data_IF_448260105797
#
_entry.id   IF_448260105797
#
_cell.length_a   1.000
_cell.length_b   1.000
_cell.length_c   1.000
_cell.angle_alpha   90.00
_cell.angle_beta   90.00
_cell.angle_gamma   90.00
#
_symmetry.space_group_name_H-M   'P 1'
#
loop_
_entity.id
_entity.type
_entity.pdbx_description
1 polymer ?
#
# COMPACT_ATOMS: atom_id res chain seq x y z
N UNK A 1 -15.81 -13.52 -28.96
CA UNK A 1 -16.56 -12.60 -27.56
C UNK A 1 -15.40 -12.48 -26.70
N UNK A 2 -14.81 -11.17 -25.88
CA UNK A 2 -14.36 -10.62 -25.04
C UNK A 2 -15.18 -10.72 -23.63
N UNK A 3 -14.83 -12.25 -22.73
CA UNK A 3 -14.80 -11.95 -21.39
C UNK A 3 -14.34 -11.14 -20.46
N UNK A 4 -14.93 -10.80 -19.57
CA UNK A 4 -14.31 -9.93 -18.54
C UNK A 4 -12.88 -11.29 -17.62
N UNK A 5 -13.32 -12.52 -18.13
CA UNK A 5 -12.92 -13.43 -17.53
C UNK A 5 -11.65 -13.60 -18.17
N UNK A 6 -11.21 -12.79 -19.60
CA UNK A 6 -9.81 -12.49 -20.29
C UNK A 6 -9.33 -11.29 -19.95
N UNK A 7 -9.76 -10.55 -19.18
CA UNK A 7 -9.20 -9.12 -18.96
C UNK A 7 -7.57 -9.38 -17.76
N UNK A 8 -6.58 -8.81 -18.84
CA UNK A 8 -5.11 -9.12 -18.58
C UNK A 8 -4.74 -7.64 -17.83
N UNK A 9 -5.12 -6.51 -18.39
CA UNK A 9 -4.87 -4.95 -17.89
C UNK A 9 -6.52 -4.33 -17.66
N UNK A 10 -6.32 -3.09 -15.95
CA UNK A 10 -7.51 -2.88 -15.74
C UNK A 10 -6.75 -1.63 -15.27
N UNK A 11 -7.41 -0.61 -15.63
CA UNK A 11 -7.12 0.86 -15.11
C UNK A 11 -8.29 1.70 -15.29
N UNK A 12 -8.50 1.96 -14.11
CA UNK A 12 -9.64 2.27 -14.05
C UNK A 12 -9.95 3.16 -12.28
N UNK A 13 -10.10 4.44 -12.41
CA UNK A 13 -10.91 5.45 -11.45
C UNK A 13 -11.89 5.06 -10.83
N UNK A 14 -11.97 4.88 -9.37
CA UNK A 14 -12.88 4.04 -8.21
C UNK A 14 -12.91 4.06 -7.22
N UNK A 15 -14.03 4.67 -6.73
CA UNK A 15 -13.96 4.69 -5.12
C UNK A 15 -13.41 3.36 -4.56
N UNK A 16 -12.17 2.75 -4.14
CA UNK A 16 -12.02 1.50 -3.73
C UNK A 16 -12.84 1.10 -2.09
N UNK A 17 -13.75 0.53 -1.94
CA UNK A 17 -13.46 -0.46 -0.83
C UNK A 17 -13.47 -2.31 -0.65
N UNK A 18 -13.93 -3.21 0.57
CA UNK A 18 -13.20 -3.75 0.94
C UNK A 18 -13.81 -5.22 -0.81
N UNK A 19 -15.15 -4.88 -1.04
CA UNK A 19 -15.96 -5.69 -1.30
C UNK A 19 -15.51 -5.42 -3.23
N UNK A 20 -14.52 -4.03 -3.55
CA UNK A 20 -14.17 -3.36 -4.42
C UNK A 20 -12.48 -4.42 -4.95
N UNK A 21 -11.95 -5.14 -4.16
CA UNK A 21 -10.90 -5.25 -4.31
C UNK A 21 -11.59 -7.24 -4.24
N UNK A 22 -12.10 -7.58 -3.55
CA UNK A 22 -12.76 -8.93 -4.03
C UNK A 22 -13.44 -9.47 -5.12
N UNK A 23 -13.81 -7.85 -5.69
CA UNK A 23 -14.68 -8.21 -7.17
C UNK A 23 -13.18 -8.23 -8.12
N UNK A 24 -12.33 -7.34 -8.06
CA UNK A 24 -11.34 -7.10 -8.86
C UNK A 24 -10.50 -8.17 -8.48
N UNK A 25 -9.83 -9.25 -7.50
CA UNK A 25 -9.52 -10.05 -7.09
C UNK A 25 -9.95 -11.61 -7.61
N UNK A 26 -11.15 -11.52 -7.90
CA UNK A 26 -11.60 -12.73 -9.01
C UNK A 26 -11.69 -12.85 -10.25
N UNK A 27 -10.74 -11.75 -10.58
CA UNK A 27 -10.46 -11.89 -12.89
C UNK A 27 -9.18 -12.71 -12.77
N UNK A 28 -9.75 -13.63 -13.34
CA UNK A 28 -8.71 -15.30 -14.04
C UNK A 28 -7.13 -14.69 -14.16
N UNK A 29 -7.65 -13.84 -15.21
CA UNK A 29 -6.31 -13.45 -16.25
C UNK A 29 -5.81 -12.12 -15.93
N UNK A 30 -5.84 -11.61 -14.69
CA UNK A 30 -5.50 -10.19 -14.35
C UNK A 30 -4.05 -10.37 -14.07
N UNK A 31 -3.14 -9.38 -14.64
CA UNK A 31 -2.16 -9.66 -14.81
C UNK A 31 -1.33 -7.89 -14.52
N UNK A 32 -2.41 -7.09 -14.72
CA UNK A 32 -1.79 -5.51 -14.44
C UNK A 32 -3.07 -4.81 -14.02
N UNK A 33 -2.76 -4.48 -12.63
CA UNK A 33 -3.94 -3.54 -12.33
C UNK A 33 -3.48 -1.91 -11.69
N UNK A 34 -4.41 -0.96 -12.07
CA UNK A 34 -4.00 0.63 -11.89
C UNK A 34 -5.19 0.94 -10.97
N UNK A 35 -5.15 1.03 -9.86
CA UNK A 35 -6.64 1.95 -8.92
C UNK A 35 -5.99 3.56 -8.79
N UNK A 36 -6.77 4.04 -9.35
CA UNK A 36 -6.66 5.45 -8.75
C UNK A 36 -8.04 5.85 -7.71
N UNK A 37 -8.09 6.94 -6.96
CA UNK A 37 -8.86 7.66 -6.29
C UNK A 37 -8.87 8.60 -5.91
N UNK A 38 -9.45 9.95 -6.52
CA UNK A 38 -9.63 11.46 -5.53
C UNK A 38 -10.24 12.11 -4.17
N UNK A 39 -11.08 10.64 -3.85
CA UNK A 39 -12.33 11.01 -2.74
C UNK A 39 -11.26 10.61 -1.78
N UNK A 40 -11.06 11.53 -1.16
CA UNK A 40 -10.84 12.00 0.81
C UNK A 40 -12.42 11.60 0.97
N UNK A 41 -12.00 9.96 1.91
CA UNK A 41 -13.18 9.22 2.40
C UNK A 41 -13.10 9.18 4.06
N UNK A 42 -13.77 9.56 5.00
CA UNK A 42 -13.23 10.01 6.08
C UNK A 42 -13.95 8.19 6.59
N UNK A 43 -14.43 7.12 5.78
CA UNK A 43 -14.39 5.89 6.69
C UNK A 43 -13.33 5.02 6.90
N UNK A 44 -13.66 3.89 7.00
CA UNK A 44 -12.03 2.53 6.55
C UNK A 44 -11.14 3.35 5.83
N UNK A 45 -9.40 3.82 6.59
CA UNK A 45 -8.56 3.90 5.91
C UNK A 45 -7.68 2.79 5.31
N UNK A 46 -8.25 1.60 5.58
CA UNK A 46 -7.23 0.02 5.49
C UNK A 46 -8.31 -0.74 4.94
N UNK A 47 -7.26 -0.95 3.80
CA UNK A 47 -7.91 -2.02 3.14
C UNK A 47 -7.47 -3.08 3.33
N UNK A 48 -7.89 -4.60 3.20
CA UNK A 48 -7.20 -5.57 3.48
C UNK A 48 -7.00 -6.54 2.32
N UNK A 49 -5.80 -6.93 1.42
CA UNK A 49 -5.47 -7.61 0.54
C UNK A 49 -5.23 -9.36 0.96
N UNK A 50 -6.15 -9.63 0.93
CA UNK A 50 -6.33 -11.71 1.29
C UNK A 50 -5.65 -12.33 -0.06
N UNK A 51 -5.21 -13.51 0.32
CA UNK A 51 -4.86 -14.67 0.03
C UNK A 51 -6.03 -15.35 -1.13
N UNK A 52 -7.38 -14.74 -1.17
CA UNK A 52 -7.96 -15.44 -1.75
C UNK A 52 -8.16 -14.66 -3.53
N UNK A 53 -7.67 -13.98 -3.78
CA UNK A 53 -7.32 -12.52 -4.85
C UNK A 53 -6.27 -12.42 -5.72
N UNK A 54 -6.48 -12.29 -6.67
CA UNK A 54 -5.19 -11.69 -7.58
C UNK A 54 -4.32 -12.43 -7.62
N UNK A 55 -4.42 -13.84 -8.03
CA UNK A 55 -3.99 -15.09 -8.66
C UNK A 55 -2.62 -14.99 -9.18
N UNK A 56 -3.04 -13.44 -10.55
CA UNK A 56 -2.10 -13.67 -11.69
C UNK A 56 -1.67 -12.25 -11.51
N UNK A 57 -1.89 -11.54 -10.50
CA UNK A 57 -1.62 -10.16 -10.48
C UNK A 57 0.23 -10.02 -10.56
N UNK A 58 0.64 -9.36 -11.71
CA UNK A 58 2.40 -8.90 -11.71
C UNK A 58 2.53 -7.51 -11.33
N UNK A 59 1.64 -6.86 -11.83
CA UNK A 59 1.96 -5.39 -11.39
C UNK A 59 0.68 -4.70 -10.56
N UNK A 60 0.95 -4.33 -9.71
CA UNK A 60 -0.42 -3.53 -8.72
C UNK A 60 -0.18 -2.19 -9.12
N UNK A 61 -0.46 -1.28 -9.33
CA UNK A 61 -0.64 0.32 -8.50
C UNK A 61 -1.70 1.22 -8.18
N UNK A 62 -1.93 1.55 -6.89
CA UNK A 62 -3.01 1.77 -5.79
C UNK A 62 -2.48 3.28 -5.31
N UNK A 63 -3.02 3.88 -6.08
CA UNK A 63 -3.30 5.45 -5.73
C UNK A 63 -4.36 6.28 -5.10
N UNK A 64 -4.66 5.93 -3.47
CA UNK A 64 -5.79 6.23 -2.82
C UNK A 64 -5.14 6.53 -1.99
N UNK A 65 -6.10 7.65 -1.12
CA UNK A 65 -6.00 8.31 0.48
C UNK A 65 -6.85 7.04 1.39
N UNK A 66 -5.98 5.57 1.10
CA UNK A 66 -6.42 4.51 2.04
C UNK A 66 -4.94 3.91 2.20
N UNK A 67 -4.73 3.36 3.24
CA UNK A 67 -3.72 2.34 3.36
C UNK A 67 -3.94 0.71 3.21
N UNK A 68 -2.96 0.34 2.53
CA UNK A 68 -2.78 -1.41 2.35
C UNK A 68 -2.34 -2.23 3.59
N UNK A 69 -3.17 -3.63 3.79
CA UNK A 69 -2.53 -4.23 4.97
C UNK A 69 -2.35 -5.71 3.78
N UNK A 70 -1.19 -6.34 3.73
CA UNK A 70 -1.33 -7.64 2.73
C UNK A 70 -1.42 -9.16 4.48
N UNK A 71 -2.36 -9.74 3.50
CA UNK A 71 -2.46 -11.01 3.88
C UNK A 71 -1.59 -12.05 4.14
N UNK A 72 -0.89 -13.07 4.15
CA UNK A 72 -0.12 -14.05 4.17
C UNK A 72 -0.64 -14.79 2.38
N UNK A 73 0.07 -14.76 1.75
CA UNK A 73 -0.65 -15.63 0.62
C UNK A 73 -1.11 -14.53 -0.45
N UNK A 74 -1.27 -13.62 -0.28
CA UNK A 74 -1.48 -11.91 -0.74
C UNK A 74 -0.87 -12.00 -2.04
N UNK A 75 -1.49 -11.93 -3.45
CA UNK A 75 -1.05 -11.63 -4.25
C UNK A 75 0.52 -12.52 -4.62
N UNK A 76 0.28 -13.60 -4.82
CA UNK A 76 1.41 -14.71 -5.15
C UNK A 76 2.46 -14.30 -5.94
N UNK A 77 1.88 -13.77 -7.03
CA UNK A 77 2.68 -13.83 -8.57
C UNK A 77 3.03 -12.27 -8.89
N UNK A 78 3.05 -11.19 -7.41
CA UNK A 78 3.00 -9.90 -7.17
C UNK A 78 4.49 -9.25 -7.61
N UNK A 79 5.39 -8.94 -8.96
CA UNK A 79 6.53 -8.47 -9.64
C UNK A 79 6.81 -7.20 -8.93
N UNK A 80 5.69 -5.85 -9.31
CA UNK A 80 5.27 -4.75 -8.79
C UNK A 80 4.57 -4.35 -8.17
N UNK A 81 4.78 -3.55 -7.22
CA UNK A 81 4.07 -2.97 -6.54
C UNK A 81 4.17 -1.39 -6.07
N UNK A 82 3.20 -0.36 -6.51
CA UNK A 82 3.09 0.48 -6.19
C UNK A 82 1.86 1.30 -4.99
N UNK A 83 2.47 1.53 -4.26
CA UNK A 83 1.11 2.34 -3.46
C UNK A 83 1.57 3.13 -2.33
N UNK A 84 0.56 3.98 -1.83
CA UNK A 84 0.48 4.94 -0.97
C UNK A 84 0.33 4.64 0.80
N UNK A 85 1.33 5.44 1.53
CA UNK A 85 0.77 5.02 2.70
C UNK A 85 0.72 6.66 3.46
N UNK A 86 -0.53 6.74 3.82
CA UNK A 86 -0.57 8.11 4.92
C UNK A 86 -0.31 8.10 6.40
N UNK A 87 1.00 8.28 6.39
CA UNK A 87 1.89 8.09 7.81
C UNK A 87 1.32 8.74 8.82
N UNK A 88 0.44 9.78 9.09
CA UNK A 88 -0.12 9.93 10.02
C UNK A 88 -1.18 9.15 10.78
N UNK A 89 -2.12 8.30 10.05
CA UNK A 89 -2.96 7.31 9.86
C UNK A 89 -2.43 5.62 10.11
N UNK A 90 -0.75 5.55 9.60
CA UNK A 90 0.27 4.71 9.86
C UNK A 90 0.57 4.16 11.77
N UNK A 91 0.10 5.40 12.15
CA UNK A 91 0.25 5.32 13.73
C UNK A 91 -0.83 4.03 14.65
N UNK A 92 -0.36 3.47 15.14
CA UNK A 92 -0.89 2.90 16.50
C UNK A 92 -1.62 3.92 17.56
N UNK A 93 -2.67 3.65 18.01
CA UNK A 93 -3.20 4.24 19.39
C UNK A 93 -2.33 3.68 20.19
N UNK A 94 -1.15 3.07 20.40
CA UNK A 94 -0.08 2.87 21.55
C UNK A 94 0.93 3.41 21.63
N UNK A 95 0.99 4.09 20.50
CA UNK A 95 2.33 4.16 19.98
C UNK A 95 3.86 3.55 20.09
N UNK A 96 3.18 2.33 20.11
CA UNK A 96 4.04 1.43 19.69
C UNK A 96 5.06 1.01 18.28
N UNK A 97 5.41 1.95 17.62
CA UNK A 97 5.86 1.89 16.20
C UNK A 97 4.53 1.84 15.42
N UNK A 98 5.34 2.01 13.91
CA UNK A 98 3.89 1.72 12.99
C UNK A 98 3.16 0.28 12.52
N UNK A 99 2.07 0.36 12.41
CA UNK A 99 1.40 -0.76 12.28
C UNK A 99 2.32 -1.82 10.98
N UNK A 100 1.92 -2.96 10.89
CA UNK A 100 2.38 -4.29 9.87
C UNK A 100 1.87 -4.38 9.22
N UNK A 101 1.98 -3.35 7.95
CA UNK A 101 1.45 -3.47 6.40
C UNK A 101 0.88 -4.84 5.91
N UNK A 102 2.13 -5.63 6.73
CA UNK A 102 1.89 -7.08 5.56
C UNK A 102 3.03 -7.55 4.62
N UNK A 103 3.91 -6.18 4.36
CA UNK A 103 4.95 -6.50 3.02
C UNK A 103 5.34 -7.42 3.08
N UNK A 104 6.22 -8.08 3.99
CA UNK A 104 6.74 -9.09 4.53
C UNK A 104 5.97 -10.84 3.64
N UNK A 105 4.99 -10.77 3.61
CA UNK A 105 4.49 -11.45 2.87
C UNK A 105 3.90 -11.47 1.20
N UNK A 106 4.66 -10.77 0.69
CA UNK A 106 4.83 -10.59 -0.89
C UNK A 106 5.85 -11.10 -1.53
N UNK A 107 6.21 -12.64 -1.20
CA UNK A 107 7.22 -13.44 -1.67
C UNK A 107 7.26 -13.35 -3.00
N UNK A 108 6.81 -12.77 -4.00
CA UNK A 108 6.96 -12.56 -5.31
C UNK A 108 7.93 -11.19 -5.66
N UNK A 109 7.39 -10.28 -5.15
CA UNK A 109 7.58 -8.87 -5.31
C UNK A 109 9.40 -9.02 -5.40
N UNK A 110 9.66 -7.74 -6.64
CA UNK A 110 10.78 -7.37 -7.15
C UNK A 110 11.20 -6.34 -7.07
N UNK A 111 9.95 -5.22 -6.95
CA UNK A 111 10.39 -3.70 -7.21
C UNK A 111 8.81 -3.62 -6.53
N UNK A 112 9.35 -2.38 -5.06
CA UNK A 112 8.56 -1.87 -4.09
C UNK A 112 8.34 -0.59 -4.23
N UNK A 113 7.57 0.51 -4.64
CA UNK A 113 7.52 1.37 -4.51
C UNK A 113 6.49 2.16 -3.36
N UNK A 114 6.99 3.21 -2.77
CA UNK A 114 6.00 3.58 -1.22
C UNK A 114 6.12 4.87 -1.25
N UNK A 115 4.82 5.53 -1.57
CA UNK A 115 4.70 6.92 -2.00
C UNK A 115 3.82 7.28 -0.29
N UNK A 116 5.02 7.73 0.98
CA UNK A 116 4.55 8.61 2.14
C UNK A 116 3.83 9.71 2.11
N UNK A 117 2.48 9.73 2.28
CA UNK A 117 1.95 11.31 2.51
C UNK A 117 2.45 11.41 3.71
N UNK A 118 2.80 12.73 4.46
CA UNK A 118 3.47 12.89 5.69
C UNK A 118 2.91 14.35 5.95
N UNK A 119 1.87 14.36 5.70
CA UNK A 119 0.62 15.63 6.20
C UNK A 119 0.15 14.98 7.34
N UNK A 120 0.49 16.01 7.85
CA UNK A 120 -0.29 15.85 9.96
C UNK A 120 0.98 15.02 10.40
N UNK A 121 1.88 14.47 10.09
CA UNK A 121 2.79 13.40 10.76
C UNK A 121 3.90 14.37 11.38
N UNK A 122 4.43 13.45 12.10
CA UNK A 122 5.74 13.86 12.96
C UNK A 122 6.63 13.62 12.26
N UNK A 123 7.86 14.07 12.19
CA UNK A 123 9.20 13.38 11.83
C UNK A 123 9.48 12.34 12.27
N UNK A 124 9.79 11.87 13.19
CA UNK A 124 9.85 10.91 13.80
C UNK A 124 9.29 9.93 13.84
N UNK A 125 7.46 9.78 13.54
CA UNK A 125 6.91 9.11 13.15
C UNK A 125 7.14 8.32 11.47
N UNK A 126 7.26 9.21 10.68
CA UNK A 126 8.04 9.40 9.58
C UNK A 126 8.74 8.28 9.48
N UNK A 127 9.84 8.79 10.12
CA UNK A 127 11.52 7.91 9.70
C UNK A 127 10.97 6.61 10.20
N UNK A 128 9.92 6.44 11.63
CA UNK A 128 9.70 4.72 12.15
C UNK A 128 9.19 3.75 11.15
N UNK A 129 8.38 4.94 10.66
CA UNK A 129 7.38 4.10 9.68
C UNK A 129 8.01 3.79 8.14
N UNK A 130 9.30 4.43 7.91
CA UNK A 130 10.72 3.93 7.04
C UNK A 130 11.24 3.27 7.52
N UNK A 131 11.72 2.78 8.57
CA UNK A 131 12.60 1.59 9.04
C UNK A 131 11.44 0.59 9.00
N UNK A 132 10.44 0.59 9.72
CA UNK A 132 10.10 -0.85 9.57
C UNK A 132 9.22 -1.15 8.45
N UNK A 133 9.20 -0.26 7.22
CA UNK A 133 9.15 -0.37 5.63
C UNK A 133 10.64 -0.91 5.08
N UNK A 134 11.77 -0.85 5.72
CA UNK A 134 12.68 -1.27 5.21
C UNK A 134 13.11 -2.65 5.67
N UNK A 135 12.81 -2.59 6.95
CA UNK A 135 13.07 -4.10 7.88
C UNK A 135 12.51 -5.35 6.78
N UNK A 136 10.87 -4.74 6.83
CA UNK A 136 9.77 -5.84 6.51
C UNK A 136 10.22 -5.95 4.68
N UNK A 137 10.88 -5.19 4.01
CA UNK A 137 11.35 -5.49 2.65
C UNK A 137 12.71 -6.11 2.80
N UNK A 138 13.43 -5.99 3.74
CA UNK A 138 14.80 -6.82 3.89
C UNK A 138 14.90 -8.37 4.21
N UNK A 139 13.49 -8.64 4.78
CA UNK A 139 13.03 -10.24 5.10
C UNK A 139 12.46 -10.67 3.76
N UNK A 140 12.21 -10.12 2.94
CA UNK A 140 11.61 -10.56 1.52
C UNK A 140 12.80 -11.67 0.51
N UNK A 141 12.61 -12.81 0.03
CA UNK A 141 13.47 -13.91 -0.59
C UNK A 141 14.11 -12.94 -1.82
N UNK A 142 13.33 -11.83 -2.36
CA UNK A 142 13.75 -11.73 -3.61
C UNK A 142 14.55 -10.24 -3.58
N UNK A 143 15.00 -10.02 -2.48
CA UNK A 143 15.22 -8.96 -2.10
C UNK A 143 15.18 -7.38 -3.11
N UNK A 144 13.84 -7.11 -3.31
CA UNK A 144 13.18 -6.07 -4.23
C UNK A 144 13.97 -4.84 -4.10
N UNK A 145 13.98 -4.37 -5.32
CA UNK A 145 14.47 -2.62 -5.35
C UNK A 145 12.80 -2.09 -4.62
N UNK A 146 13.70 -1.16 -3.33
CA UNK A 146 12.68 -0.60 -2.73
C UNK A 146 12.80 0.66 -3.00
N UNK A 147 12.19 1.77 -2.83
CA UNK A 147 12.06 3.36 -3.62
C UNK A 147 11.02 3.62 -2.36
N UNK A 148 11.77 4.88 -1.67
CA UNK A 148 10.57 5.32 -0.76
C UNK A 148 10.41 6.39 -1.51
N UNK A 149 9.08 7.80 -1.35
CA UNK A 149 9.29 9.10 -1.67
C UNK A 149 8.54 9.30 -1.03
N UNK A 150 8.86 10.97 0.18
CA UNK A 150 8.19 11.56 1.05
C UNK A 150 7.13 12.75 0.24
N UNK A 151 5.93 12.75 0.51
CA UNK A 151 5.42 13.77 0.12
C UNK A 151 4.38 14.64 0.98
N UNK A 152 4.50 15.97 0.91
CA UNK A 152 3.41 16.76 1.57
C UNK A 152 4.47 17.00 2.91
N UNK A 153 6.10 16.91 3.02
CA UNK A 153 6.42 17.11 3.56
C UNK A 153 6.50 18.39 4.83
N UNK A 154 5.97 19.29 3.61
CA UNK A 154 5.57 21.23 4.42
C UNK A 154 4.22 21.41 4.99
N UNK A 155 3.57 20.34 5.39
CA UNK A 155 2.49 20.11 5.73
C UNK A 155 2.55 19.02 7.38
N UNK A 156 4.15 18.72 7.19
CA UNK A 156 4.53 17.83 8.52
C UNK A 156 3.91 18.87 9.94
N UNK A 157 3.95 18.18 11.18
CA UNK A 157 3.35 18.46 12.37
C UNK A 157 4.89 19.14 12.50
N UNK A 158 5.09 20.47 12.83
CA UNK A 158 6.61 20.76 13.49
C UNK A 158 6.35 20.60 15.20
N UNK A 159 7.99 20.15 15.11
CA UNK A 159 7.80 19.58 16.32
C UNK A 159 7.94 21.26 17.25
N UNK A 160 7.21 21.28 18.36
CA UNK A 160 7.55 22.52 19.39
C UNK A 160 8.47 22.23 20.04
N UNK A 161 9.23 23.24 19.51
CA UNK A 161 10.73 23.05 20.05
C UNK A 161 9.73 24.04 20.97
N UNK A 162 10.10 24.01 22.27
CA UNK A 162 9.71 24.14 23.56
C UNK A 162 10.39 25.37 23.53
N UNK A 163 9.52 26.34 24.37
CA UNK A 163 9.82 27.87 24.51
C UNK A 163 11.13 27.33 26.09
N UNK A 164 12.37 27.68 25.73
CA UNK A 164 13.32 27.45 27.06
C UNK A 164 12.67 28.76 27.82
#
# INVERSE_FOLDING_TARGET
>A
MASLADLTYLDIEVKVRQETLQILGNFPALQFLELYSNAADYGDRWLTVSNCGFRCLQKFKFVHWMNLVFEEGAMPMLETLEFQIIAHEARTECGFGPPDLGICHLSSIRNLIINIYCECARIEDVEALEAAIWLAASTLPNHPTLTLHRFREAEMVKNNQGNL
#
